data_IF_286122245884
#
_entry.id   IF_286122245884
#
_cell.length_a   1.000
_cell.length_b   1.000
_cell.length_c   1.000
_cell.angle_alpha   90.00
_cell.angle_beta   90.00
_cell.angle_gamma   90.00
#
_symmetry.space_group_name_H-M   'P 1'
#
loop_
_entity.id
_entity.type
_entity.pdbx_description
1 polymer ?
#
# COMPACT_ATOMS: atom_id res chain seq x y z
N UNK A 1 -26.99 -21.96 -38.33
CA UNK A 1 -26.86 -23.51 -38.65
C UNK A 1 -26.35 -24.14 -37.64
N UNK A 2 -27.31 -24.76 -37.09
CA UNK A 2 -27.77 -25.94 -37.33
C UNK A 2 -28.08 -26.64 -35.64
N UNK A 3 -29.81 -26.95 -35.14
CA UNK A 3 -30.88 -27.74 -35.21
C UNK A 3 -29.95 -28.66 -34.55
N UNK A 4 -30.72 -29.42 -33.49
CA UNK A 4 -31.72 -29.88 -33.02
C UNK A 4 -32.31 -30.88 -32.04
N UNK A 5 -33.52 -30.99 -31.65
CA UNK A 5 -34.25 -31.94 -31.17
C UNK A 5 -33.68 -32.72 -29.42
N UNK A 6 -34.53 -32.35 -28.35
CA UNK A 6 -36.09 -32.83 -28.27
C UNK A 6 -36.41 -34.15 -28.27
N UNK A 7 -36.30 -35.04 -27.21
CA UNK A 7 -37.76 -36.44 -27.19
C UNK A 7 -37.96 -36.16 -25.66
N UNK A 8 -38.75 -35.98 -24.68
CA UNK A 8 -40.44 -36.27 -24.78
C UNK A 8 -40.14 -37.87 -24.81
N UNK A 9 -40.65 -38.64 -23.33
CA UNK A 9 -41.68 -39.21 -23.63
C UNK A 9 -42.38 -39.82 -22.53
N UNK A 10 -43.32 -39.71 -21.86
CA UNK A 10 -44.30 -40.11 -21.06
C UNK A 10 -44.27 -41.87 -21.08
N UNK A 11 -44.85 -42.34 -19.57
CA UNK A 11 -45.54 -43.44 -19.59
C UNK A 11 -46.65 -43.49 -18.18
N UNK A 12 -47.53 -43.31 -18.36
CA UNK A 12 -48.72 -44.16 -17.24
C UNK A 12 -48.97 -44.83 -17.10
N UNK A 13 -49.81 -45.54 -16.16
CA UNK A 13 -50.52 -46.62 -15.55
C UNK A 13 -50.30 -47.21 -14.10
N UNK A 14 -51.24 -46.91 -13.25
CA UNK A 14 -52.50 -47.32 -13.43
C UNK A 14 -53.17 -48.91 -12.84
N UNK A 15 -54.09 -48.71 -11.36
CA UNK A 15 -54.40 -49.68 -11.75
C UNK A 15 -54.43 -50.46 -10.47
N UNK A 16 -55.22 -51.09 -9.28
CA UNK A 16 -55.69 -51.81 -8.71
C UNK A 16 -55.60 -52.27 -7.22
N UNK A 17 -56.61 -51.57 -6.06
CA UNK A 17 -58.20 -51.58 -5.96
C UNK A 17 -58.41 -53.61 -4.96
N UNK A 18 -58.88 -53.34 -3.90
CA UNK A 18 -59.98 -54.05 -3.40
C UNK A 18 -59.70 -55.10 -1.88
N UNK A 19 -60.09 -54.43 -1.06
CA UNK A 19 -61.08 -55.15 -0.47
C UNK A 19 -60.89 -56.52 0.65
N UNK A 20 -61.55 -56.35 2.00
CA UNK A 20 -61.57 -57.24 2.86
C UNK A 20 -61.61 -56.71 4.26
N UNK A 21 -63.06 -56.43 4.54
CA UNK A 21 -63.90 -56.23 5.41
C UNK A 21 -63.64 -57.60 6.58
N UNK A 22 -63.74 -57.69 8.23
CA UNK A 22 -64.17 -57.82 9.02
C UNK A 22 -64.17 -58.09 10.59
N UNK A 23 -64.53 -56.87 11.40
CA UNK A 23 -65.52 -57.93 12.75
C UNK A 23 -64.60 -58.41 13.49
N UNK A 24 -64.91 -57.83 14.96
CA UNK A 24 -65.35 -58.30 15.93
C UNK A 24 -65.55 -57.67 17.52
N UNK A 25 -66.64 -57.50 17.94
CA UNK A 25 -66.67 -56.97 18.92
C UNK A 25 -66.09 -57.95 19.72
N UNK A 26 -65.80 -57.55 21.18
CA UNK A 26 -66.03 -57.95 22.77
C UNK A 26 -65.51 -56.82 23.54
N UNK A 27 -66.92 -56.36 24.07
CA UNK A 27 -66.83 -56.04 25.38
C UNK A 27 -66.08 -56.42 26.43
N UNK A 28 -65.30 -55.75 27.32
CA UNK A 28 -64.80 -56.14 28.67
C UNK A 28 -64.92 -54.75 29.45
N UNK A 29 -65.30 -54.90 30.19
CA UNK A 29 -65.22 -53.91 30.88
C UNK A 29 -64.34 -53.98 31.94
N UNK A 30 -63.59 -53.92 32.86
CA UNK A 30 -62.77 -53.36 33.83
C UNK A 30 -62.72 -52.16 34.58
N UNK A 31 -63.16 -52.46 35.47
CA UNK A 31 -62.89 -51.00 36.78
C UNK A 31 -62.26 -50.26 36.75
N UNK A 32 -61.99 -49.19 36.95
CA UNK A 32 -60.74 -47.89 36.97
C UNK A 32 -60.46 -48.40 38.50
N UNK A 33 -59.36 -48.98 38.64
CA UNK A 33 -58.59 -48.43 39.55
C UNK A 33 -57.62 -46.95 39.56
N UNK A 34 -58.20 -46.18 40.12
CA UNK A 34 -57.21 -44.44 40.13
C UNK A 34 -55.72 -45.11 40.81
N UNK A 35 -55.07 -44.72 39.75
CA UNK A 35 -53.36 -44.80 39.97
C UNK A 35 -52.65 -43.34 40.24
N UNK A 36 -52.14 -43.39 41.27
CA UNK A 36 -51.38 -42.59 42.03
C UNK A 36 -50.52 -41.70 40.23
N UNK A 37 -50.77 -39.92 40.72
CA UNK A 37 -50.13 -39.35 39.68
C UNK A 37 -48.59 -39.94 39.67
N UNK A 38 -47.80 -40.33 38.75
CA UNK A 38 -46.39 -40.32 39.31
C UNK A 38 -45.44 -39.13 39.97
N UNK A 39 -45.15 -39.37 40.77
CA UNK A 39 -44.39 -38.24 41.48
C UNK A 39 -42.89 -38.15 40.01
N UNK A 40 -43.51 -36.45 40.02
CA UNK A 40 -41.78 -36.00 38.94
C UNK A 40 -40.68 -36.48 39.52
N UNK A 41 -40.53 -37.28 40.02
CA UNK A 41 -38.30 -37.35 40.37
C UNK A 41 -38.26 -36.22 39.43
N UNK A 42 -37.85 -34.94 39.46
CA UNK A 42 -37.24 -33.63 38.91
C UNK A 42 -35.97 -34.64 38.22
N UNK A 43 -35.70 -34.29 36.76
CA UNK A 43 -34.95 -35.16 36.50
C UNK A 43 -33.44 -34.57 36.25
N UNK A 44 -32.56 -35.05 36.44
CA UNK A 44 -31.04 -34.42 37.00
C UNK A 44 -30.34 -33.82 35.58
N UNK A 45 -30.30 -32.94 35.26
CA UNK A 45 -30.13 -32.17 33.64
C UNK A 45 -28.35 -31.31 34.86
N UNK A 46 -27.66 -31.28 33.45
CA UNK A 46 -26.45 -31.23 33.16
C UNK A 46 -26.25 -29.53 32.92
N UNK A 47 -25.57 -28.91 34.09
CA UNK A 47 -25.67 -27.26 33.44
C UNK A 47 -24.03 -27.01 33.14
N UNK A 48 -24.12 -25.55 32.64
CA UNK A 48 -22.97 -24.95 32.70
C UNK A 48 -23.20 -23.58 33.01
N UNK A 49 -22.61 -23.21 33.91
CA UNK A 49 -22.61 -21.56 34.14
C UNK A 49 -22.26 -20.26 33.36
N UNK A 50 -23.04 -19.19 32.66
CA UNK A 50 -22.67 -18.43 32.26
C UNK A 50 -21.34 -17.45 32.62
N UNK A 51 -19.95 -17.29 32.13
CA UNK A 51 -19.45 -16.92 32.54
C UNK A 51 -18.74 -15.80 32.16
N UNK A 52 -17.86 -14.59 32.35
CA UNK A 52 -17.25 -14.01 31.67
C UNK A 52 -15.65 -14.44 31.15
N UNK A 53 -15.75 -14.43 30.24
CA UNK A 53 -14.20 -14.80 29.54
C UNK A 53 -13.63 -14.19 28.20
N UNK A 54 -12.38 -13.71 28.56
CA UNK A 54 -11.70 -12.88 27.16
C UNK A 54 -11.93 -14.11 25.97
N UNK A 55 -12.55 -13.12 24.79
CA UNK A 55 -12.70 -13.99 23.52
C UNK A 55 -11.83 -13.29 22.93
N UNK A 56 -11.15 -14.01 21.76
CA UNK A 56 -10.66 -13.16 20.45
C UNK A 56 -10.22 -14.29 19.54
N UNK A 57 -11.10 -13.88 18.45
CA UNK A 57 -10.83 -14.13 17.03
C UNK A 57 -9.75 -14.01 16.55
N UNK A 58 -9.47 -15.10 16.06
CA UNK A 58 -7.63 -15.04 15.29
C UNK A 58 -7.88 -15.42 14.11
N UNK A 59 -6.97 -14.97 12.59
CA UNK A 59 -7.56 -15.37 11.51
C UNK A 59 -5.97 -15.50 11.39
N UNK A 60 -5.76 -16.69 10.68
CA UNK A 60 -3.95 -16.93 10.32
C UNK A 60 -4.52 -17.09 8.97
N UNK A 61 -3.23 -16.78 8.63
CA UNK A 61 -3.08 -16.41 6.60
C UNK A 61 -1.86 -16.66 6.50
N UNK A 62 -1.50 -17.57 5.48
CA UNK A 62 -0.20 -17.39 4.67
C UNK A 62 -0.21 -16.73 3.92
N UNK A 63 1.48 -16.21 3.91
CA UNK A 63 1.50 -15.21 3.06
C UNK A 63 2.93 -14.53 2.31
N UNK A 64 3.45 -13.88 2.16
CA UNK A 64 5.10 -13.76 1.62
C UNK A 64 5.78 -12.67 1.65
N UNK A 65 7.11 -12.48 2.47
CA UNK A 65 7.38 -10.99 2.60
C UNK A 65 7.72 -10.40 1.65
N UNK A 66 7.27 -9.15 0.72
CA UNK A 66 7.80 -8.30 -0.67
C UNK A 66 8.34 -7.06 0.09
N UNK A 67 9.67 -6.64 -0.24
CA UNK A 67 9.98 -5.68 0.02
C UNK A 67 9.48 -4.30 0.03
N UNK A 68 9.50 -3.20 0.39
CA UNK A 68 8.70 -1.99 0.95
C UNK A 68 8.74 -1.22 -1.07
N UNK A 69 9.94 -1.85 -1.12
CA UNK A 69 10.55 -0.97 -2.48
C UNK A 69 11.36 -1.99 -3.33
N UNK A 70 10.85 -2.69 -4.39
CA UNK A 70 11.68 -2.83 -5.29
C UNK A 70 11.72 -2.03 -6.97
N UNK A 71 13.03 -1.73 -7.22
CA UNK A 71 13.00 -1.32 -8.61
C UNK A 71 14.02 -1.69 -10.05
N UNK A 72 13.59 -2.45 -10.99
CA UNK A 72 14.71 -2.34 -12.18
C UNK A 72 15.43 -1.13 -12.56
N UNK A 73 16.60 -0.90 -12.44
CA UNK A 73 17.43 0.53 -12.70
C UNK A 73 18.08 0.50 -14.33
N UNK A 74 17.22 1.12 -14.73
CA UNK A 74 17.85 1.33 -16.46
C UNK A 74 19.00 2.50 -16.20
N UNK A 75 19.56 2.40 -17.56
CA UNK A 75 20.11 3.59 -17.95
C UNK A 75 19.50 4.62 -18.58
N UNK A 76 19.56 5.69 -18.25
CA UNK A 76 18.98 7.23 -18.95
C UNK A 76 19.32 7.35 -20.47
N UNK A 77 20.55 7.28 -20.49
CA UNK A 77 21.78 7.05 -21.40
C UNK A 77 22.30 5.94 -22.03
N UNK A 78 22.42 5.89 -23.49
CA UNK A 78 22.90 4.37 -23.71
C UNK A 78 24.19 4.66 -23.99
N UNK A 79 24.96 3.67 -23.84
CA UNK A 79 26.43 3.37 -23.81
C UNK A 79 27.16 2.42 -23.55
N UNK A 80 28.08 1.93 -23.29
CA UNK A 80 29.07 0.70 -23.01
C UNK A 80 29.32 0.66 -21.34
N UNK A 81 29.14 -0.66 -20.43
CA UNK A 81 29.19 -0.18 -19.38
C UNK A 81 30.76 -0.57 -18.94
N UNK A 82 31.83 1.00 -18.93
CA UNK A 82 32.67 1.04 -18.39
C UNK A 82 33.45 0.25 -17.23
N UNK A 83 32.57 0.70 -15.95
CA UNK A 83 33.12 0.22 -14.49
C UNK A 83 31.23 -0.08 -14.08
N UNK A 84 31.51 -1.32 -12.99
CA UNK A 84 30.57 -2.12 -12.49
C UNK A 84 31.11 -2.17 -11.16
N UNK A 85 30.63 -1.37 -10.15
CA UNK A 85 30.84 -1.51 -8.80
C UNK A 85 29.80 -2.33 -7.87
N UNK A 86 29.19 -2.71 -8.39
CA UNK A 86 28.19 -3.75 -7.95
C UNK A 86 27.66 -4.80 -8.28
N UNK A 87 27.37 -6.01 -7.92
CA UNK A 87 27.03 -7.58 -8.26
C UNK A 87 25.99 -8.08 -7.06
N UNK A 88 25.45 -9.06 -7.66
CA UNK A 88 24.03 -9.36 -6.62
C UNK A 88 24.60 -9.82 -5.50
N UNK A 89 23.82 -9.27 -3.87
CA UNK A 89 24.10 -8.83 -2.47
C UNK A 89 24.23 -8.10 -2.36
N UNK A 90 25.35 -7.04 -3.29
CA UNK A 90 25.72 -5.50 -2.69
C UNK A 90 25.08 -4.90 -2.19
N UNK A 91 25.40 -4.22 -1.01
CA UNK A 91 24.38 -3.36 -0.19
C UNK A 91 24.83 -1.95 -0.62
N UNK A 92 24.10 -1.02 -1.20
CA UNK A 92 24.56 0.56 -2.04
C UNK A 92 23.28 1.36 -0.60
N UNK A 93 23.95 2.95 -0.74
CA UNK A 93 23.86 3.85 -0.19
C UNK A 93 23.17 4.83 -1.69
N UNK A 94 21.52 5.22 -0.97
CA UNK A 94 21.06 6.40 -2.11
C UNK A 94 22.31 7.13 -2.74
N UNK A 95 22.12 7.49 -4.42
CA UNK A 95 23.11 8.62 -4.67
C UNK A 95 24.56 8.01 -5.05
N UNK A 96 24.99 6.47 -4.28
CA UNK A 96 25.87 5.83 -5.04
C UNK A 96 25.77 5.53 -6.22
N UNK A 97 27.22 5.35 -7.17
CA UNK A 97 27.49 5.03 -8.27
C UNK A 97 27.73 3.47 -8.14
N UNK A 98 26.84 3.06 -9.20
CA UNK A 98 26.44 1.60 -9.18
C UNK A 98 27.19 1.02 -10.70
N UNK A 99 26.97 2.19 -11.39
CA UNK A 99 28.01 1.27 -12.92
C UNK A 99 28.42 2.87 -13.63
N UNK A 100 29.18 3.36 -14.57
CA UNK A 100 29.72 4.19 -15.27
C UNK A 100 29.55 3.91 -16.86
N UNK A 101 28.27 4.44 -17.82
CA UNK A 101 28.68 3.96 -19.34
C UNK A 101 30.06 4.55 -19.86
N UNK A 102 30.37 4.40 -20.52
CA UNK A 102 31.33 4.83 -21.37
C UNK A 102 30.47 6.37 -22.60
N UNK A 103 30.79 7.09 -22.84
CA UNK A 103 29.72 7.57 -23.59
C UNK A 103 30.52 8.66 -24.28
N UNK A 104 31.90 8.67 -25.21
CA UNK A 104 32.91 9.36 -25.72
C UNK A 104 32.34 10.64 -26.32
N UNK A 105 31.12 10.24 -26.87
CA UNK A 105 30.41 11.70 -28.16
C UNK A 105 30.08 12.63 -27.03
N UNK A 106 29.55 12.40 -25.88
CA UNK A 106 28.82 13.45 -24.70
C UNK A 106 30.12 14.29 -24.50
N UNK A 107 31.29 13.47 -23.98
CA UNK A 107 32.04 14.14 -23.89
C UNK A 107 32.74 14.92 -24.68
N UNK A 108 32.92 14.94 -25.84
CA UNK A 108 33.51 15.74 -27.26
C UNK A 108 32.80 16.73 -27.24
N UNK A 109 31.41 16.65 -27.21
CA UNK A 109 30.25 17.66 -27.26
C UNK A 109 30.14 18.85 -25.88
N UNK A 110 30.85 18.21 -24.49
CA UNK A 110 31.12 19.00 -23.41
C UNK A 110 32.05 19.75 -23.72
N UNK A 111 33.27 19.28 -24.13
CA UNK A 111 34.81 19.90 -24.64
C UNK A 111 34.73 20.95 -25.71
N UNK A 112 33.33 20.85 -27.09
CA UNK A 112 32.98 21.70 -28.28
C UNK A 112 32.34 22.92 -27.26
N UNK A 113 31.34 22.97 -26.23
CA UNK A 113 30.66 23.75 -25.74
C UNK A 113 31.19 24.53 -24.93
N UNK A 114 32.21 23.94 -24.19
CA UNK A 114 33.28 25.02 -23.20
C UNK A 114 34.33 25.89 -24.13
N UNK A 115 34.69 25.18 -25.43
CA UNK A 115 35.75 26.20 -26.39
C UNK A 115 34.20 27.51 -27.08
N UNK A 116 32.84 26.64 -27.30
CA UNK A 116 32.14 27.90 -27.34
C UNK A 116 31.90 29.21 -26.43
N UNK A 117 31.99 28.82 -25.00
CA UNK A 117 31.88 29.40 -24.38
C UNK A 117 32.65 30.41 -23.93
N UNK A 118 33.87 29.90 -24.02
CA UNK A 118 35.54 31.04 -24.62
C UNK A 118 35.27 31.99 -25.59
N UNK A 119 34.92 31.32 -26.75
CA UNK A 119 34.52 32.10 -27.70
C UNK A 119 33.67 33.57 -27.36
N UNK A 120 32.77 33.06 -27.09
CA UNK A 120 31.64 33.68 -26.57
C UNK A 120 32.21 34.82 -25.30
N UNK A 121 33.13 34.57 -24.55
CA UNK A 121 33.09 35.78 -23.50
C UNK A 121 34.50 36.67 -24.37
N UNK A 122 35.29 35.94 -25.32
CA UNK A 122 35.93 36.95 -26.11
C UNK A 122 35.07 38.09 -26.68
N UNK A 123 33.86 37.26 -27.50
CA UNK A 123 33.14 38.62 -27.75
C UNK A 123 32.67 39.41 -26.94
N UNK A 124 31.95 38.51 -25.75
CA UNK A 124 31.44 39.64 -25.12
C UNK A 124 32.79 41.17 -24.62
N UNK A 125 33.46 40.44 -24.33
CA UNK A 125 34.91 41.52 -24.06
C UNK A 125 35.65 42.25 -25.40
N UNK A 126 35.52 42.08 -26.34
CA UNK A 126 35.23 42.58 -27.95
C UNK A 126 34.11 43.93 -27.86
N UNK A 127 33.12 43.84 -27.36
CA UNK A 127 31.41 44.34 -27.50
C UNK A 127 31.80 45.29 -26.02
N UNK A 128 32.28 44.82 -25.00
CA UNK A 128 32.58 45.48 -23.75
C UNK A 128 33.50 46.49 -23.98
N UNK A 129 34.87 46.47 -24.93
CA UNK A 129 35.99 47.45 -25.06
C UNK A 129 34.93 48.60 -26.30
N UNK A 130 34.24 47.97 -26.75
CA UNK A 130 33.76 49.20 -28.12
C UNK A 130 32.68 49.76 -27.48
N UNK A 131 31.90 49.39 -25.86
CA UNK A 131 31.18 50.36 -25.48
C UNK A 131 32.21 51.76 -24.68
N UNK A 132 33.58 50.83 -24.34
CA UNK A 132 34.19 51.90 -23.71
C UNK A 132 34.73 52.89 -24.93
N UNK A 133 34.82 52.64 -26.12
CA UNK A 133 35.30 53.64 -26.91
C UNK A 133 34.22 54.35 -27.38
N UNK A 134 33.75 53.88 -27.85
CA UNK A 134 31.49 55.15 -28.18
C UNK A 134 31.51 56.02 -27.07
N UNK A 135 31.72 55.21 -25.68
CA UNK A 135 31.51 56.28 -24.45
C UNK A 135 32.01 57.43 -24.39
N UNK A 136 33.83 57.25 -25.23
CA UNK A 136 34.64 58.00 -24.80
C UNK A 136 34.63 59.08 -25.86
N UNK A 137 34.04 58.76 -26.88
CA UNK A 137 33.67 59.67 -28.11
C UNK A 137 32.75 60.25 -27.43
N UNK A 138 31.80 59.84 -27.27
CA UNK A 138 30.30 60.72 -26.59
C UNK A 138 30.94 61.67 -25.89
N UNK A 139 31.48 61.48 -24.49
CA UNK A 139 32.18 62.43 -23.39
C UNK A 139 32.59 63.38 -24.19
N UNK A 140 33.49 63.35 -25.41
CA UNK A 140 34.40 64.17 -25.76
C UNK A 140 33.24 65.02 -26.28
N UNK A 141 32.51 64.84 -27.92
CA UNK A 141 31.53 65.47 -27.92
C UNK A 141 30.45 66.09 -27.59
N UNK A 142 30.10 65.75 -26.47
CA UNK A 142 29.32 66.39 -25.00
C UNK A 142 29.71 67.19 -25.17
N UNK A 143 30.89 67.33 -24.23
CA UNK A 143 31.64 68.54 -23.45
C UNK A 143 31.66 69.68 -24.20
N UNK A 144 32.38 69.32 -25.74
CA UNK A 144 31.96 70.12 -26.81
C UNK A 144 30.73 70.66 -26.79
N UNK A 145 29.84 70.66 -27.12
CA UNK A 145 28.24 71.05 -27.04
C UNK A 145 27.97 71.89 -25.90
N UNK A 146 28.48 71.20 -24.85
CA UNK A 146 28.43 71.62 -23.62
C UNK A 146 29.17 73.43 -23.34
N UNK A 147 30.21 73.04 -23.75
CA UNK A 147 31.09 74.65 -24.23
C UNK A 147 30.12 75.61 -24.57
N UNK A 148 30.45 75.69 -25.93
CA UNK A 148 29.25 75.93 -26.88
C UNK A 148 28.14 76.76 -26.67
N UNK A 149 27.28 75.87 -25.54
CA UNK A 149 26.05 75.67 -25.14
C UNK A 149 26.19 76.97 -24.16
N UNK A 150 26.85 77.27 -23.25
CA UNK A 150 27.17 78.06 -22.32
C UNK A 150 27.74 78.69 -22.91
N UNK A 151 28.54 79.30 -23.64
CA UNK A 151 28.94 80.45 -24.13
C UNK A 151 27.70 81.25 -25.28
N UNK A 152 27.02 80.58 -25.36
CA UNK A 152 25.45 80.99 -26.36
C UNK A 152 24.86 81.63 -25.38
N UNK A 153 24.90 80.82 -24.27
CA UNK A 153 24.01 81.39 -23.33
C UNK A 153 24.02 82.74 -21.92
N UNK A 154 25.63 82.38 -22.21
CA UNK A 154 26.00 83.44 -21.32
C UNK A 154 26.17 84.68 -22.12
N UNK A 155 26.60 84.91 -23.22
CA UNK A 155 26.75 85.78 -24.18
C UNK A 155 26.40 85.48 -25.35
N UNK A 156 25.10 86.00 -25.58
CA UNK A 156 24.56 85.96 -27.22
C UNK A 156 24.92 86.65 -27.94
N UNK A 157 25.11 85.99 -29.11
CA UNK A 157 26.10 87.17 -30.13
C UNK A 157 27.25 86.49 -30.17
N UNK A 158 27.85 86.09 -29.49
CA UNK A 158 29.67 85.59 -29.31
C UNK A 158 29.63 84.26 -30.39
N UNK A 159 28.87 83.48 -30.63
CA UNK A 159 28.75 81.79 -31.09
C UNK A 159 27.68 81.59 -32.06
N UNK A 160 28.23 81.47 -33.03
CA UNK A 160 26.57 81.61 -34.50
C UNK A 160 25.66 80.57 -33.78
N UNK A 161 24.89 80.60 -34.26
CA UNK A 161 23.35 79.82 -33.48
C UNK A 161 23.56 78.40 -34.49
N UNK A 162 24.28 78.60 -35.94
CA UNK A 162 24.83 77.05 -36.43
C UNK A 162 25.58 76.24 -36.24
N UNK A 163 26.55 77.00 -35.31
CA UNK A 163 27.72 76.07 -34.67
C UNK A 163 27.27 75.25 -33.68
N UNK A 164 26.23 75.93 -32.84
CA UNK A 164 25.59 75.19 -31.15
C UNK A 164 24.91 74.18 -32.01
N UNK A 165 23.98 74.13 -32.64
CA UNK A 165 23.36 73.14 -33.54
C UNK A 165 23.90 71.97 -34.48
N UNK A 166 25.03 72.74 -34.61
CA UNK A 166 26.31 71.23 -35.75
C UNK A 166 26.67 70.58 -34.37
N UNK A 167 27.11 71.50 -33.47
CA UNK A 167 27.69 70.23 -31.80
C UNK A 167 26.42 69.57 -31.62
N UNK A 168 25.20 70.16 -31.15
CA UNK A 168 24.31 69.33 -31.07
C UNK A 168 24.00 68.17 -31.54
N UNK A 169 24.14 68.64 -32.95
CA UNK A 169 23.38 67.18 -33.92
C UNK A 169 24.70 65.95 -33.94
N UNK A 170 26.31 66.51 -33.74
CA UNK A 170 27.04 65.97 -33.27
C UNK A 170 27.11 64.67 -31.68
N UNK A 171 26.36 65.93 -31.04
CA UNK A 171 26.49 65.08 -29.55
C UNK A 171 25.30 64.11 -30.07
N UNK A 172 24.19 64.10 -29.91
CA UNK A 172 22.98 63.36 -30.50
C UNK A 172 23.21 62.18 -31.24
N UNK A 173 24.51 62.07 -32.49
CA UNK A 173 24.31 61.18 -33.28
C UNK A 173 25.91 60.04 -32.76
N UNK A 174 26.53 60.70 -31.50
CA UNK A 174 27.17 60.02 -30.91
C UNK A 174 26.86 59.43 -29.60
N UNK A 175 25.78 59.83 -28.45
CA UNK A 175 24.62 59.39 -28.20
C UNK A 175 23.93 58.16 -28.63
N UNK A 176 23.31 58.06 -30.07
CA UNK A 176 23.16 57.65 -30.77
C UNK A 176 23.78 56.15 -30.73
N UNK A 177 24.75 56.63 -31.47
CA UNK A 177 25.95 55.48 -31.86
C UNK A 177 26.56 54.68 -30.76
N UNK A 178 26.62 55.30 -29.16
CA UNK A 178 26.89 54.34 -28.21
C UNK A 178 25.30 53.76 -27.20
N UNK A 179 24.41 54.37 -27.56
CA UNK A 179 23.00 53.10 -27.28
C UNK A 179 23.20 52.16 -28.39
N UNK A 180 23.80 52.09 -29.57
CA UNK A 180 23.77 50.83 -30.32
C UNK A 180 24.71 49.91 -30.32
N UNK A 181 25.60 50.48 -29.66
CA UNK A 181 26.97 49.43 -29.26
C UNK A 181 26.61 48.80 -27.70
N UNK A 182 26.12 49.52 -27.02
CA UNK A 182 25.43 48.88 -26.10
C UNK A 182 24.49 47.84 -25.85
N UNK A 183 23.85 48.25 -27.00
CA UNK A 183 22.78 46.99 -27.62
C UNK A 183 23.57 45.90 -28.26
N UNK A 184 24.62 46.24 -28.81
CA UNK A 184 25.20 45.10 -29.43
C UNK A 184 26.40 43.96 -28.16
N UNK A 185 26.72 44.59 -26.89
CA UNK A 185 27.22 44.53 -25.77
C UNK A 185 26.11 43.41 -25.24
N UNK A 186 24.93 43.86 -25.02
CA UNK A 186 23.78 43.27 -24.54
C UNK A 186 23.68 42.00 -25.46
N UNK A 187 23.43 41.92 -26.79
CA UNK A 187 23.31 40.72 -27.55
C UNK A 187 24.30 39.62 -26.90
N UNK A 188 25.52 40.35 -27.04
CA UNK A 188 26.90 38.98 -27.29
C UNK A 188 26.79 38.08 -25.57
N UNK A 189 26.36 39.69 -24.56
CA UNK A 189 25.83 38.76 -22.86
C UNK A 189 24.87 37.41 -23.13
N UNK A 190 23.84 38.13 -24.08
CA UNK A 190 22.54 36.93 -24.04
C UNK A 190 23.48 35.75 -24.85
N UNK A 191 24.12 35.99 -25.63
CA UNK A 191 24.44 34.83 -26.42
C UNK A 191 25.05 33.95 -25.89
N UNK A 192 26.08 34.79 -24.86
CA UNK A 192 26.71 33.63 -23.58
C UNK A 192 26.19 32.91 -22.57
N UNK A 193 24.51 33.64 -22.39
CA UNK A 193 24.02 32.89 -21.35
C UNK A 193 23.51 31.83 -22.40
N UNK A 194 23.10 31.81 -22.85
CA UNK A 194 22.71 30.94 -23.90
C UNK A 194 23.63 29.50 -24.35
N UNK A 195 25.09 29.84 -24.37
CA UNK A 195 25.96 29.11 -24.71
C UNK A 195 26.29 28.22 -23.56
N UNK A 196 26.27 29.07 -22.15
CA UNK A 196 26.39 28.08 -20.59
C UNK A 196 25.00 27.16 -20.52
N UNK A 197 23.97 27.89 -20.88
CA UNK A 197 22.71 26.92 -20.93
C UNK A 197 22.77 25.77 -21.58
N UNK A 198 23.62 25.45 -22.94
CA UNK A 198 23.90 24.03 -23.89
C UNK A 198 24.72 23.99 -22.87
N UNK A 199 25.85 24.16 -22.35
CA UNK A 199 27.02 23.43 -21.60
C UNK A 199 25.88 22.37 -20.29
N UNK A 200 25.36 23.59 -19.63
CA UNK A 200 24.32 22.80 -18.83
C UNK A 200 23.18 21.45 -18.93
N UNK A 201 22.96 22.01 -20.33
CA UNK A 201 22.02 20.58 -20.71
C UNK A 201 22.55 19.32 -21.00
N UNK A 202 23.96 19.65 -21.96
CA UNK A 202 24.49 18.59 -22.11
C UNK A 202 25.92 17.61 -21.27
N UNK A 203 25.81 18.67 -20.02
CA UNK A 203 26.97 17.75 -19.15
C UNK A 203 25.37 17.54 -18.03
N UNK A 204 24.42 17.55 -18.01
CA UNK A 204 23.36 16.80 -17.54
C UNK A 204 23.10 15.14 -18.10
N UNK A 205 22.99 15.66 -19.69
CA UNK A 205 22.99 13.87 -20.46
C UNK A 205 24.43 13.16 -19.85
N UNK A 206 25.79 13.96 -20.22
CA UNK A 206 26.40 13.70 -19.03
C UNK A 206 26.85 12.45 -18.17
N UNK A 207 26.25 13.09 -16.98
CA UNK A 207 25.99 12.86 -15.45
C UNK A 207 25.04 11.64 -15.63
N UNK A 208 24.31 11.49 -16.55
CA UNK A 208 23.13 9.88 -16.82
C UNK A 208 24.23 9.43 -17.17
N UNK A 209 25.68 8.90 -17.49
CA UNK A 209 26.31 8.18 -17.84
C UNK A 209 26.60 7.52 -16.34
N UNK A 210 26.35 8.38 -15.67
CA UNK A 210 26.78 7.68 -14.13
C UNK A 210 25.39 7.30 -13.25
N UNK A 211 25.34 5.79 -13.35
CA UNK A 211 23.83 5.66 -12.92
C UNK A 211 24.03 5.00 -11.60
N UNK A 212 23.83 5.85 -10.57
CA UNK A 212 23.04 5.99 -9.47
C UNK A 212 21.85 5.30 -8.49
N UNK A 213 22.08 4.45 -7.00
CA UNK A 213 20.80 3.52 -5.89
C UNK A 213 19.69 4.82 -6.24
N UNK A 214 18.81 4.89 -6.32
CA UNK A 214 17.46 5.96 -5.71
C UNK A 214 17.55 5.91 -4.10
N UNK A 215 17.34 4.92 -4.08
CA UNK A 215 17.51 4.83 -2.32
C UNK A 215 18.32 3.73 -2.07
N UNK A 216 18.67 3.77 -0.33
CA UNK A 216 19.55 2.36 0.06
C UNK A 216 18.73 1.32 0.05
N UNK A 217 19.51 0.14 -0.39
CA UNK A 217 18.97 -1.18 -0.67
C UNK A 217 20.38 -2.14 -0.73
N UNK A 218 19.44 -3.06 -1.30
CA UNK A 218 20.68 -4.93 -1.84
C UNK A 218 20.42 -4.67 -3.09
N UNK A 219 21.06 -5.48 -3.73
CA UNK A 219 21.02 -5.30 -5.49
C UNK A 219 20.52 -6.85 -5.45
N UNK A 220 19.23 -6.95 -5.71
CA UNK A 220 18.93 -8.75 -5.48
C UNK A 220 19.31 -9.66 -7.41
N UNK A 221 19.44 -8.60 -8.29
CA UNK A 221 19.43 -9.17 -9.71
C UNK A 221 20.60 -8.72 -10.19
N UNK A 222 21.30 -8.87 -10.88
CA UNK A 222 22.52 -8.20 -11.92
C UNK A 222 22.13 -8.93 -13.25
N UNK A 223 21.51 -8.08 -14.47
CA UNK A 223 21.34 -7.97 -15.67
C UNK A 223 22.57 -8.27 -16.43
N UNK A 224 23.34 -6.71 -16.04
CA UNK A 224 24.64 -6.54 -17.14
C UNK A 224 25.87 -6.46 -16.72
N UNK A 225 26.48 -6.49 -17.17
CA UNK A 225 28.05 -7.19 -17.20
C UNK A 225 28.79 -5.88 -17.46
N UNK A 226 29.77 -6.12 -17.49
CA UNK A 226 31.28 -5.14 -18.00
C UNK A 226 31.65 -5.55 -19.19
N UNK A 227 31.43 -4.05 -20.21
CA UNK A 227 31.47 -4.29 -21.25
C UNK A 227 29.88 -4.35 -22.31
N UNK A 228 29.04 -4.29 -21.60
CA UNK A 228 27.71 -4.66 -22.00
C UNK A 228 27.22 -3.11 -22.77
N UNK A 229 26.15 -3.10 -23.72
CA UNK A 229 25.39 -2.59 -24.68
C UNK A 229 24.49 -2.12 -23.57
N UNK A 230 24.67 -0.84 -22.82
CA UNK A 230 23.37 -0.58 -22.34
C UNK A 230 22.36 0.30 -23.25
N UNK A 231 21.12 0.18 -23.48
CA UNK A 231 20.15 0.95 -24.31
C UNK A 231 19.21 1.77 -22.84
N UNK A 232 18.99 3.03 -23.66
CA UNK A 232 18.06 4.20 -22.67
C UNK A 232 17.08 3.19 -22.65
N UNK A 233 16.42 3.38 -21.30
CA UNK A 233 15.27 3.13 -20.67
C UNK A 233 13.94 3.78 -21.41
N UNK A 234 14.24 5.12 -21.72
CA UNK A 234 13.28 6.18 -22.06
C UNK A 234 13.26 5.79 -22.99
N UNK A 235 13.80 5.02 -24.28
CA UNK A 235 13.25 5.12 -25.75
C UNK A 235 13.75 4.23 -26.40
N UNK A 236 13.42 2.92 -25.35
CA UNK A 236 13.62 1.32 -26.12
C UNK A 236 12.62 0.36 -25.03
N UNK A 237 11.56 0.10 -25.86
CA UNK A 237 10.68 -1.17 -25.06
C UNK A 237 11.67 -2.15 -24.72
N UNK A 238 12.55 -2.86 -25.02
CA UNK A 238 13.40 -3.59 -24.66
C UNK A 238 14.86 -3.45 -24.28
N UNK A 239 14.87 -2.21 -23.59
CA UNK A 239 15.84 -1.75 -22.58
C UNK A 239 16.15 -2.93 -21.67
N UNK A 240 17.07 -3.43 -21.45
CA UNK A 240 17.55 -4.14 -20.20
C UNK A 240 17.98 -3.52 -19.54
N UNK A 241 17.29 -4.18 -17.86
CA UNK A 241 17.95 -2.86 -16.38
C UNK A 241 19.57 -3.49 -16.38
N UNK A 242 20.30 -2.37 -15.58
CA UNK A 242 21.51 -2.80 -15.12
C UNK A 242 21.77 -3.52 -13.56
N UNK A 243 20.40 -3.44 -12.92
CA UNK A 243 20.38 -4.14 -11.92
C UNK A 243 19.23 -4.39 -10.92
N UNK A 244 18.76 -5.53 -10.50
CA UNK A 244 17.30 -4.99 -9.56
C UNK A 244 17.76 -4.60 -8.49
N UNK A 245 17.14 -3.58 -7.83
CA UNK A 245 17.51 -2.88 -6.17
C UNK A 245 16.05 -2.95 -5.58
N UNK A 246 16.13 -3.36 -4.36
CA UNK A 246 15.26 -3.74 -3.37
C UNK A 246 15.73 -3.05 -1.95
N UNK A 247 15.10 -2.70 -1.36
CA UNK A 247 14.58 -1.94 0.23
C UNK A 247 14.73 -3.09 1.53
N UNK A 248 15.95 -3.13 2.38
CA UNK A 248 16.33 -4.71 2.71
C UNK A 248 15.45 -3.75 4.44
N UNK A 249 15.46 -2.14 4.32
CA UNK A 249 15.21 -2.10 5.70
C UNK A 249 13.53 -2.44 6.43
N UNK A 250 12.38 -1.79 5.01
CA UNK A 250 11.11 -2.80 5.44
C UNK A 250 10.94 -3.58 4.48
N UNK A 251 10.06 -4.40 4.88
CA UNK A 251 9.43 -5.55 4.47
C UNK A 251 8.05 -4.96 4.17
N UNK A 252 7.12 -5.54 3.20
CA UNK A 252 5.63 -5.54 3.35
C UNK A 252 5.37 -7.20 3.65
N UNK A 253 4.07 -7.30 4.22
CA UNK A 253 3.19 -8.47 4.46
C UNK A 253 1.99 -8.59 3.90
N UNK A 254 1.94 -8.69 3.01
CA UNK A 254 0.80 -9.06 1.83
C UNK A 254 -0.32 -10.05 2.04
N UNK A 255 -1.35 -9.34 2.55
CA UNK A 255 -2.37 -10.79 3.27
C UNK A 255 -3.25 -10.74 2.85
N UNK A 256 -4.34 -11.89 2.34
CA UNK A 256 -5.35 -11.75 1.44
C UNK A 256 -6.07 -12.49 2.37
N UNK A 257 -6.90 -11.13 3.17
CA UNK A 257 -8.09 -11.74 3.58
C UNK A 257 -9.56 -11.94 2.90
N UNK A 258 -10.39 -13.48 3.11
CA UNK A 258 -11.40 -13.45 2.65
C UNK A 258 -12.64 -12.47 3.13
N UNK A 259 -13.19 -12.23 1.81
CA UNK A 259 -14.62 -11.51 2.34
C UNK A 259 -15.24 -11.46 3.76
N UNK A 260 -15.17 -12.73 3.89
CA UNK A 260 -16.09 -12.96 5.63
C UNK A 260 -15.76 -12.22 6.47
N UNK A 261 -14.40 -11.51 6.50
CA UNK A 261 -13.57 -11.30 7.65
C UNK A 261 -13.23 -9.72 7.19
N UNK A 262 -13.51 -9.08 6.15
CA UNK A 262 -12.93 -7.98 5.54
C UNK A 262 -13.50 -7.19 6.94
N UNK A 263 -14.88 -6.92 7.17
CA UNK A 263 -15.59 -6.39 8.33
C UNK A 263 -14.66 -6.34 9.71
N UNK A 264 -14.36 -7.06 9.97
CA UNK A 264 -13.37 -7.25 10.95
C UNK A 264 -12.09 -6.69 11.06
N UNK A 265 -11.38 -6.08 9.84
CA UNK A 265 -9.87 -5.53 9.72
C UNK A 265 -10.30 -4.00 9.44
N UNK A 266 -9.19 -3.49 10.58
CA UNK A 266 -8.97 -1.92 10.73
C UNK A 266 -7.43 -1.84 10.91
N UNK A 267 -6.92 -0.75 10.19
CA UNK A 267 -6.21 -0.16 10.37
C UNK A 267 -5.33 0.02 11.94
N UNK A 268 -4.36 -0.46 12.02
CA UNK A 268 -4.10 -0.29 13.32
C UNK A 268 -3.96 -1.82 14.07
N UNK A 269 -4.40 -2.77 13.66
CA UNK A 269 -5.03 -4.21 13.91
C UNK A 269 -3.80 -4.77 14.18
N UNK A 270 -3.04 -5.25 15.27
CA UNK A 270 -2.17 -6.22 16.02
C UNK A 270 -1.77 -7.34 15.04
N UNK A 271 -0.84 -7.76 14.85
CA UNK A 271 -0.50 -8.79 13.60
C UNK A 271 0.79 -9.44 14.12
N UNK A 272 0.77 -10.77 14.77
CA UNK A 272 1.49 -11.59 14.80
C UNK A 272 2.42 -11.93 13.58
N UNK A 273 3.43 -11.83 13.46
CA UNK A 273 4.05 -12.42 11.73
C UNK A 273 5.21 -13.88 12.23
N UNK A 274 4.55 -14.97 11.91
CA UNK A 274 5.60 -16.15 12.43
C UNK A 274 6.50 -16.43 10.85
N UNK A 275 7.48 -16.86 11.07
CA UNK A 275 8.83 -17.47 9.62
C UNK A 275 9.06 -18.31 10.02
N UNK A 276 8.43 -19.35 9.90
CA UNK A 276 9.02 -20.61 10.06
C UNK A 276 10.25 -21.07 9.21
N UNK A 277 11.08 -20.47 8.36
CA UNK A 277 12.48 -20.83 7.62
C UNK A 277 13.75 -20.11 8.54
N UNK A 278 12.89 -18.89 9.30
CA UNK A 278 14.01 -18.47 10.92
C UNK A 278 13.58 -19.05 11.97
N UNK A 279 13.57 -20.37 11.89
CA UNK A 279 13.54 -20.70 13.22
C UNK A 279 11.94 -20.45 14.27
N UNK A 280 11.12 -20.27 13.61
CA UNK A 280 9.96 -19.96 13.64
C UNK A 280 9.73 -18.60 14.49
N UNK A 281 10.72 -17.61 13.53
CA UNK A 281 10.84 -15.82 14.72
C UNK A 281 9.47 -15.02 14.96
N UNK A 282 8.98 -14.91 15.46
CA UNK A 282 7.69 -13.99 15.34
C UNK A 282 7.92 -12.34 15.41
N UNK A 283 7.84 -11.89 14.53
CA UNK A 283 7.52 -10.17 14.64
C UNK A 283 6.88 -10.07 15.09
N UNK A 284 6.05 -8.64 15.21
CA UNK A 284 4.98 -8.02 15.67
C UNK A 284 5.04 -6.99 14.95
N UNK A 285 3.72 -6.89 14.00
CA UNK A 285 3.31 -5.95 13.21
C UNK A 285 2.10 -5.15 13.42
N UNK A 286 1.62 -4.14 12.46
CA UNK A 286 0.09 -4.03 12.55
C UNK A 286 -0.24 -3.64 11.17
N UNK A 287 -1.70 -4.18 11.01
CA UNK A 287 -2.25 -3.56 9.58
C UNK A 287 -1.37 -2.05 9.26
N UNK A 288 -1.15 -2.10 8.16
CA UNK A 288 -1.01 -0.59 7.67
C UNK A 288 -1.78 0.09 6.65
N UNK A 289 -2.41 -0.80 5.86
CA UNK A 289 -3.29 -0.65 5.21
C UNK A 289 -4.28 -1.37 4.36
N UNK A 290 -5.16 -1.36 3.78
CA UNK A 290 -6.12 -2.02 2.99
C UNK A 290 -6.34 -2.04 1.57
N UNK A 291 -6.98 -2.80 0.65
CA UNK A 291 -7.39 -2.28 -0.42
C UNK A 291 -9.15 -1.73 -0.42
N UNK A 292 -9.85 -1.32 -0.22
CA UNK A 292 -11.61 -1.04 0.02
C UNK A 292 -12.01 -1.53 -1.46
N UNK A 293 -11.50 -2.59 -1.50
CA UNK A 293 -11.61 -3.32 -2.98
C UNK A 293 -11.23 -5.36 -2.67
N UNK A 294 -12.60 -5.79 -2.94
CA UNK A 294 -12.56 -7.49 -2.71
C UNK A 294 -12.02 -8.10 -4.51
N UNK A 295 -10.76 -8.58 -4.50
CA UNK A 295 -10.74 -8.80 -5.51
C UNK A 295 -11.81 -10.23 -6.27
N UNK A 296 -12.83 -10.30 -6.89
CA UNK A 296 -13.49 -10.84 -8.17
C UNK A 296 -13.07 -12.20 -8.08
N UNK A 297 -11.52 -12.75 -8.36
CA UNK A 297 -10.83 -13.59 -8.71
C UNK A 297 -10.75 -14.64 -7.49
N UNK A 298 -10.15 -14.04 -6.51
CA UNK A 298 -9.73 -14.98 -4.78
C UNK A 298 -11.00 -14.62 -4.32
N UNK A 299 -12.02 -13.75 -3.86
CA UNK A 299 -12.70 -13.55 -3.36
C UNK A 299 -11.78 -12.69 -1.79
N UNK A 300 -10.97 -11.99 -2.42
CA UNK A 300 -10.00 -11.64 -1.16
C UNK A 300 -9.75 -10.13 -1.03
N UNK A 301 -9.24 -9.34 0.15
CA UNK A 301 -9.26 -8.11 0.11
C UNK A 301 -7.80 -7.42 0.23
N UNK A 302 -6.80 -7.25 -0.26
CA UNK A 302 -5.18 -6.79 -0.18
C UNK A 302 -5.20 -5.91 1.23
N UNK A 303 -4.25 -6.85 1.82
CA UNK A 303 -4.18 -6.06 3.58
C UNK A 303 -2.52 -6.15 3.61
N UNK A 304 -2.08 -5.10 3.95
CA UNK A 304 -0.56 -4.71 4.36
C UNK A 304 -0.66 -4.93 5.71
N UNK A 305 0.71 -5.29 5.93
CA UNK A 305 1.27 -5.04 7.11
C UNK A 305 2.87 -4.82 6.89
N UNK A 306 3.57 -3.57 7.52
CA UNK A 306 4.85 -3.01 7.50
C UNK A 306 5.66 -4.05 8.49
N UNK A 307 6.72 -4.10 8.45
CA UNK A 307 7.87 -5.26 9.07
C UNK A 307 9.08 -4.68 8.86
N UNK A 308 9.55 -4.07 10.06
CA UNK A 308 10.84 -3.36 10.34
C UNK A 308 12.10 -4.71 10.42
N UNK A 309 13.09 -4.24 9.57
CA UNK A 309 14.04 -5.40 9.22
C UNK A 309 15.22 -5.30 10.36
N UNK A 310 14.87 -4.85 11.24
CA UNK A 310 15.96 -4.29 12.04
C UNK A 310 17.19 -5.23 11.91
N UNK A 311 17.39 -6.20 12.34
CA UNK A 311 18.30 -7.33 12.03
C UNK A 311 19.15 -7.49 11.47
N UNK A 312 18.57 -7.20 9.95
CA UNK A 312 18.95 -7.28 8.55
C UNK A 312 18.38 -9.13 8.73
N UNK A 313 17.81 -9.79 9.20
CA UNK A 313 17.75 -11.19 9.33
C UNK A 313 16.21 -11.06 8.33
N UNK A 314 15.69 -10.87 8.11
CA UNK A 314 14.40 -10.75 7.07
C UNK A 314 15.18 -10.79 5.49
N UNK A 315 14.73 -11.56 4.55
CA UNK A 315 14.84 -11.95 3.27
C UNK A 315 13.49 -11.61 2.40
N UNK A 316 13.88 -10.96 1.77
CA UNK A 316 12.33 -10.87 0.31
C UNK A 316 11.87 -12.30 -0.12
N UNK A 317 10.59 -12.59 -0.48
CA UNK A 317 10.33 -14.04 -1.16
C UNK A 317 10.08 -14.61 0.22
N UNK A 318 10.40 -14.47 1.55
CA UNK A 318 9.84 -15.38 2.32
C UNK A 318 8.77 -15.63 2.74
N UNK A 319 8.57 -17.03 2.94
CA UNK A 319 7.23 -17.23 3.40
C UNK A 319 6.94 -17.17 4.91
N UNK A 320 5.44 -16.70 5.10
CA UNK A 320 5.36 -16.09 7.05
C UNK A 320 3.95 -16.47 6.66
N UNK A 321 3.47 -16.74 8.02
CA UNK A 321 2.05 -16.92 8.52
C UNK A 321 1.59 -15.45 9.65
N UNK A 322 0.30 -15.02 9.21
CA UNK A 322 0.20 -13.83 9.93
C UNK A 322 -0.91 -13.80 10.35
N UNK A 323 -1.14 -14.06 12.04
CA UNK A 323 -1.73 -14.37 12.92
C UNK A 323 -2.70 -13.04 13.50
N UNK A 324 -3.61 -12.55 12.70
CA UNK A 324 -4.35 -11.26 12.60
C UNK A 324 -5.79 -11.15 13.99
N UNK A 325 -5.51 -10.70 14.93
CA UNK A 325 -6.18 -10.47 15.81
C UNK A 325 -7.77 -9.90 15.33
N UNK A 326 -8.91 -10.26 14.68
CA UNK A 326 -10.22 -9.83 14.36
C UNK A 326 -11.29 -9.37 15.24
N UNK A 327 -10.94 -9.37 16.66
CA UNK A 327 -11.94 -8.92 17.59
C UNK A 327 -11.07 -9.48 18.64
N UNK A 328 -11.37 -8.34 19.74
CA UNK A 328 -11.12 -8.55 21.17
C UNK A 328 -11.77 -8.05 22.29
N UNK A 329 -12.78 -9.19 22.60
CA UNK A 329 -13.55 -8.65 24.05
C UNK A 329 -12.83 -9.15 25.46
N UNK A 330 -12.80 -8.33 26.18
CA UNK A 330 -12.02 -9.42 27.22
C UNK A 330 -12.93 -9.55 28.44
N UNK A 331 -14.42 -8.93 28.15
CA UNK A 331 -15.06 -9.66 29.24
C UNK A 331 -16.65 -9.82 28.74
N UNK A 332 -16.34 -11.21 27.58
CA UNK A 332 -17.84 -11.72 27.08
C UNK A 332 -18.31 -12.46 27.54
N UNK A 333 -19.46 -12.63 27.69
CA UNK A 333 -20.67 -13.76 28.02
C UNK A 333 -20.34 -15.16 27.45
N UNK A 334 -19.91 -15.91 28.06
CA UNK A 334 -19.56 -17.47 27.24
C UNK A 334 -20.26 -18.53 27.88
N UNK A 335 -21.47 -19.32 26.61
CA UNK A 335 -21.69 -20.99 26.77
C UNK A 335 -20.90 -21.64 25.89
N UNK A 336 -21.14 -22.78 26.38
CA UNK A 336 -20.39 -24.52 26.28
C UNK A 336 -21.42 -24.04 24.45
N UNK A 337 -20.64 -24.58 23.26
CA UNK A 337 -21.33 -25.08 22.43
C UNK A 337 -22.62 -25.64 22.37
N UNK A 338 -22.21 -26.70 23.28
CA UNK A 338 -23.28 -28.00 23.88
C UNK A 338 -24.67 -27.57 24.16
N UNK A 339 -24.46 -26.00 24.93
CA UNK A 339 -25.61 -25.61 25.33
C UNK A 339 -26.84 -24.32 24.48
N UNK A 340 -26.06 -24.96 22.95
CA UNK A 340 -26.71 -23.51 22.13
C UNK A 340 -27.42 -24.74 20.88
N UNK A 341 -28.99 -23.71 20.60
CA UNK A 341 -29.53 -24.85 19.91
C UNK A 341 -29.84 -23.73 18.91
N UNK A 342 -29.93 -24.28 17.69
CA UNK A 342 -29.81 -23.40 16.43
C UNK A 342 -30.71 -23.68 15.87
N UNK A 343 -31.76 -23.14 15.21
CA UNK A 343 -32.31 -23.02 13.92
C UNK A 343 -32.42 -22.04 12.85
N UNK A 344 -31.95 -22.46 11.89
CA UNK A 344 -31.42 -21.43 10.82
C UNK A 344 -30.19 -20.18 11.73
N UNK A 345 -31.15 -18.80 11.12
CA UNK A 345 -30.51 -17.89 12.26
C UNK A 345 -30.78 -17.78 13.32
N UNK A 346 -31.69 -18.09 13.82
CA UNK A 346 -32.09 -17.80 15.39
C UNK A 346 -31.02 -19.30 16.19
N UNK A 347 -30.95 -18.72 17.71
CA UNK A 347 -30.19 -19.07 18.40
C UNK A 347 -30.94 -19.13 18.93
N UNK A 348 -31.10 -20.35 20.45
CA UNK A 348 -32.09 -20.48 21.56
C UNK A 348 -30.97 -21.21 22.68
N UNK A 349 -30.86 -20.94 24.14
CA UNK A 349 -30.48 -21.54 24.83
C UNK A 349 -31.46 -22.01 25.99
N UNK A 350 -31.44 -23.53 26.32
CA UNK A 350 -32.60 -23.43 27.87
C UNK A 350 -31.80 -23.46 28.88
N UNK A 351 -32.34 -21.75 30.09
CA UNK A 351 -31.46 -21.95 31.00
C UNK A 351 -32.67 -22.43 32.07
N UNK A 352 -32.01 -22.48 33.08
CA UNK A 352 -32.59 -22.77 34.55
C UNK A 352 -32.48 -21.87 35.41
N UNK A 353 -34.26 -21.76 35.67
CA UNK A 353 -33.95 -19.98 36.77
C UNK A 353 -34.35 -20.28 38.34
N UNK A 354 -34.40 -19.60 38.96
CA UNK A 354 -34.55 -19.34 40.14
C UNK A 354 -35.55 -20.50 41.16
N UNK A 355 -36.12 -21.19 40.71
CA UNK A 355 -37.20 -22.06 40.83
C UNK A 355 -36.85 -23.55 40.25
N UNK A 356 -35.89 -23.49 40.04
CA UNK A 356 -35.55 -24.75 39.30
C UNK A 356 -36.17 -25.20 38.00
N UNK A 357 -36.49 -24.59 37.20
CA UNK A 357 -37.83 -24.30 35.71
C UNK A 357 -36.55 -23.98 34.76
N UNK A 358 -37.15 -24.85 33.62
CA UNK A 358 -36.34 -24.41 32.56
C UNK A 358 -37.44 -23.57 31.68
N UNK A 359 -36.55 -22.69 31.10
CA UNK A 359 -36.94 -21.63 30.27
C UNK A 359 -36.28 -21.26 28.79
N UNK A 360 -36.73 -21.34 28.01
CA UNK A 360 -35.93 -20.99 26.50
C UNK A 360 -35.72 -19.31 26.20
N UNK A 361 -34.63 -18.77 26.16
CA UNK A 361 -34.10 -17.76 25.67
C UNK A 361 -33.33 -17.35 24.16
N UNK A 362 -34.13 -16.62 23.68
CA UNK A 362 -33.20 -16.47 22.45
C UNK A 362 -31.81 -15.48 22.44
N UNK A 363 -30.84 -15.96 21.70
CA UNK A 363 -29.67 -15.26 22.78
C UNK A 363 -28.82 -14.78 20.75
N UNK A 364 -28.34 -13.85 20.86
CA UNK A 364 -27.70 -12.87 20.08
C UNK A 364 -26.53 -13.55 20.45
N UNK A 365 -25.59 -14.62 19.19
CA UNK A 365 -24.09 -14.86 19.05
C UNK A 365 -23.13 -14.40 18.86
N UNK A 366 -22.46 -14.08 19.38
CA UNK A 366 -21.19 -13.56 18.89
C UNK A 366 -19.79 -14.15 18.49
N UNK A 367 -18.74 -13.94 18.99
CA UNK A 367 -17.54 -14.72 18.45
C UNK A 367 -17.63 -15.91 18.99
N UNK A 368 -17.51 -17.30 17.65
CA UNK A 368 -17.34 -18.62 18.32
C UNK A 368 -15.80 -19.03 18.22
N UNK A 369 -15.63 -19.45 19.47
CA UNK A 369 -14.89 -20.34 19.50
C UNK A 369 -14.73 -22.27 19.30
N UNK A 370 -13.58 -23.08 19.06
CA UNK A 370 -13.80 -24.24 19.29
C UNK A 370 -14.53 -25.00 20.18
N UNK A 371 -14.91 -24.40 21.67
CA UNK A 371 -15.96 -25.39 23.08
C UNK A 371 -16.82 -24.51 23.07
N UNK A 372 -16.94 -22.92 23.26
CA UNK A 372 -17.60 -22.17 23.59
C UNK A 372 -18.38 -21.05 22.71
N UNK A 373 -19.17 -20.24 22.63
CA UNK A 373 -19.35 -19.35 21.96
C UNK A 373 -19.61 -17.83 22.71
N UNK A 374 -19.17 -16.64 22.27
CA UNK A 374 -19.70 -15.63 23.25
C UNK A 374 -21.32 -15.48 23.12
N UNK A 375 -21.79 -14.86 23.79
CA UNK A 375 -23.35 -14.24 23.38
C UNK A 375 -23.26 -12.53 23.82
N UNK A 376 -23.87 -12.16 22.78
CA UNK A 376 -23.54 -10.63 22.84
C UNK A 376 -25.11 -9.98 23.87
N UNK A 377 -26.20 -10.48 23.41
CA UNK A 377 -27.34 -10.65 24.32
C UNK A 377 -28.03 -11.44 24.38
N UNK A 378 -29.45 -11.51 25.37
CA UNK A 378 -29.98 -12.81 25.95
C UNK A 378 -29.70 -13.30 27.17
N UNK A 379 -28.67 -13.03 27.58
CA UNK A 379 -28.16 -14.00 28.56
C UNK A 379 -27.40 -12.94 30.16
N UNK A 380 -27.60 -13.19 31.12
CA UNK A 380 -26.43 -12.45 32.02
C UNK A 380 -25.56 -13.37 32.93
N UNK A 381 -24.66 -12.93 33.15
CA UNK A 381 -23.72 -13.38 34.05
C UNK A 381 -24.25 -14.44 35.66
N UNK A 382 -23.67 -15.72 35.91
CA UNK A 382 -24.27 -16.34 37.01
C UNK A 382 -25.25 -17.39 35.89
N UNK A 383 -26.08 -17.45 35.05
CA UNK A 383 -27.33 -18.10 34.94
C UNK A 383 -26.61 -19.55 34.12
N UNK A 384 -27.65 -20.64 34.75
CA UNK A 384 -27.19 -21.68 34.45
C UNK A 384 -27.86 -22.31 33.09
N UNK A 385 -27.41 -22.40 31.97
CA UNK A 385 -27.52 -23.02 30.81
C UNK A 385 -27.52 -24.78 31.08
N UNK A 386 -28.42 -25.72 30.12
CA UNK A 386 -28.32 -26.65 29.98
C UNK A 386 -27.92 -27.14 28.63
N UNK A 387 -26.28 -28.30 29.61
CA UNK A 387 -25.58 -29.09 28.40
C UNK A 387 -25.69 -30.42 28.54
N UNK A 388 -26.81 -31.05 28.94
CA UNK A 388 -27.08 -32.05 28.89
C UNK A 388 -27.88 -32.56 27.57
N UNK A 389 -28.92 -33.59 27.56
CA UNK A 389 -29.71 -34.04 26.38
C UNK A 389 -30.77 -33.30 26.76
N UNK A 390 -31.17 -32.68 25.66
CA UNK A 390 -32.63 -31.50 25.75
C UNK A 390 -34.09 -32.34 24.96
N UNK A 391 -33.74 -33.42 24.40
CA UNK A 391 -34.66 -34.03 24.06
C UNK A 391 -35.99 -34.55 24.33
N UNK A 392 -36.06 -34.52 26.15
CA UNK A 392 -37.10 -34.98 26.51
C UNK A 392 -37.71 -33.61 27.85
N UNK A 393 -36.79 -32.80 27.47
CA UNK A 393 -37.19 -31.29 28.38
C UNK A 393 -38.14 -30.40 27.55
N UNK A 394 -39.42 -30.13 28.71
CA UNK A 394 -40.16 -29.25 28.38
C UNK A 394 -40.08 -27.70 29.02
N UNK A 395 -40.88 -26.50 28.24
CA UNK A 395 -40.58 -25.07 29.23
C UNK A 395 -41.60 -25.20 30.30
N UNK A 396 -40.55 -24.79 31.34
CA UNK A 396 -41.65 -24.81 32.86
C UNK A 396 -41.89 -26.06 33.38
N UNK A 397 -40.74 -26.97 33.32
CA UNK A 397 -40.49 -28.33 33.73
C UNK A 397 -39.54 -28.20 34.81
N UNK A 398 -39.71 -28.83 36.08
CA UNK A 398 -38.71 -28.45 37.14
C UNK A 398 -37.75 -29.36 36.74
N UNK A 399 -36.65 -29.18 37.04
CA UNK A 399 -35.71 -30.09 36.68
C UNK A 399 -34.47 -29.85 38.13
N UNK A 400 -33.04 -31.16 38.43
CA UNK A 400 -32.09 -30.82 39.40
C UNK A 400 -31.53 -30.28 38.21
N UNK A 401 -30.97 -28.92 38.51
CA UNK A 401 -29.22 -29.03 37.72
C UNK A 401 -28.08 -29.23 38.20
N UNK A 402 -27.18 -30.13 37.36
CA UNK A 402 -26.12 -30.72 38.32
C UNK A 402 -24.77 -30.02 37.59
N UNK A 403 -24.00 -29.13 38.09
CA UNK A 403 -23.25 -28.16 37.62
C UNK A 403 -21.96 -29.63 36.51
N UNK A 404 -22.50 -29.78 35.20
CA UNK A 404 -20.64 -30.25 34.69
C UNK A 404 -20.07 -29.69 34.23
N UNK A 405 -18.42 -29.79 35.31
CA UNK A 405 -17.44 -29.43 34.55
C UNK A 405 -17.42 -29.62 32.90
N UNK A 406 -17.45 -28.55 32.13
CA UNK A 406 -17.11 -28.41 30.67
C UNK A 406 -15.43 -28.82 30.63
N UNK A 407 -15.04 -30.15 29.91
CA UNK A 407 -14.37 -30.57 29.58
C UNK A 407 -13.69 -29.09 28.82
N UNK A 408 -12.38 -28.70 29.40
CA UNK A 408 -11.55 -27.90 28.48
C UNK A 408 -10.41 -28.64 28.17
N UNK A 409 -10.79 -28.40 26.38
CA UNK A 409 -9.57 -29.10 25.74
C UNK A 409 -8.47 -27.92 25.62
N UNK A 410 -7.96 -28.54 26.50
CA UNK A 410 -6.19 -27.59 26.72
C UNK A 410 -5.67 -28.28 25.37
N UNK A 411 -5.75 -27.34 24.66
CA UNK A 411 -5.06 -27.52 23.41
C UNK A 411 -3.53 -27.58 23.84
N UNK A 412 -2.78 -28.34 24.01
CA UNK A 412 -1.43 -28.13 24.46
C UNK A 412 -0.57 -27.52 23.09
N UNK A 413 -0.30 -25.83 23.83
CA UNK A 413 0.75 -25.45 22.99
C UNK A 413 2.18 -26.38 23.47
N UNK A 414 2.44 -27.03 22.90
CA UNK A 414 4.05 -27.31 22.66
C UNK A 414 4.89 -25.87 22.65
N UNK A 415 5.33 -25.70 23.56
CA UNK A 415 6.20 -24.68 24.03
C UNK A 415 7.68 -24.72 23.39
#
# INVERSE_FOLDING_TARGET
MLKLRMHLLTFAGLFFLAIGLNSSCTRRDVSAKANDAPSSEAEGVGTATVRLRPVAQRLTLSSELVPFQEIDVYAKEAGYVKELNVDFGSHVHKGQIMAVLEVPELQAQLDEDQAAIRAQQDQVARAESEVGRAKAQHNMVHLQYQRLAGVAKAQPGLVAQQEVDDAEGKDLAAESQMEAVKGAYQAAQSQLVVSKAKLSHDQALYDYSKITAPFDGVVTQRYANLGALMQAGTTSTQATPLVRLSDENLYRLVIPVPESDVKYIHVGDPVAVRIPSLNNLTVRGKVARFSVDVSGATRTMHTEVDIPNVNGKLIPGTYAEADITLGNNPAALVVPLQALDRQGDQASVMVVDSDDRIQIKQVVLGIQMPDYVAITSGLAAGQQVVVSDRSGLRVGQTVKPKPLQSVSYEGSVQQ
#
